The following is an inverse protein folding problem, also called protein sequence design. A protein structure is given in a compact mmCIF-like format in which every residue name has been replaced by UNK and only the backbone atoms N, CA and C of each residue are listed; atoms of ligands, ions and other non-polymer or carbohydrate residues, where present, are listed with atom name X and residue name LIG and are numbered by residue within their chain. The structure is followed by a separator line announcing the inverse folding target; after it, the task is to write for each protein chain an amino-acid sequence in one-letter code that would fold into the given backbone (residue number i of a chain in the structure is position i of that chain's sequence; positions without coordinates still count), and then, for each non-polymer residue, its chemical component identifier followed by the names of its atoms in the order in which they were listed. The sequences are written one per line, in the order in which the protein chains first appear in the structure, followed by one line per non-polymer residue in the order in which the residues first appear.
data_IF_678705096312
#
_entry.id   IF_678705096312
#
_cell.length_a   1.000
_cell.length_b   1.000
_cell.length_c   1.000
_cell.angle_alpha   90.00
_cell.angle_beta   90.00
_cell.angle_gamma   90.00
#
_symmetry.space_group_name_H-M   'P 1'
#
loop_
_entity.id
_entity.type
_entity.pdbx_description
1 polymer ?
2 non-polymer ?
3 water ?
#
# COMPACT_ATOMS: atom_id res chain seq x y z
N UNK A 3 7.27 22.71 5.46
CA UNK A 3 6.25 23.43 4.64
C UNK A 3 6.85 23.82 3.29
N UNK A 4 6.13 23.48 2.21
CA UNK A 4 6.45 23.95 0.88
C UNK A 4 5.57 25.15 0.52
N UNK A 5 6.22 26.23 0.09
CA UNK A 5 5.55 27.43 -0.40
C UNK A 5 4.86 27.12 -1.73
N UNK A 6 3.59 27.58 -1.90
CA UNK A 6 2.86 27.36 -3.16
C UNK A 6 3.63 27.79 -4.41
N UNK A 7 4.38 28.88 -4.32
CA UNK A 7 5.16 29.40 -5.45
C UNK A 7 6.31 28.47 -5.87
N UNK A 8 6.67 27.53 -5.01
CA UNK A 8 7.73 26.55 -5.30
C UNK A 8 7.21 25.39 -6.15
N UNK A 9 5.92 25.38 -6.43
CA UNK A 9 5.30 24.28 -7.19
C UNK A 9 4.68 24.74 -8.50
N UNK A 10 4.81 23.91 -9.53
CA UNK A 10 4.19 24.11 -10.81
C UNK A 10 3.33 22.90 -11.14
N UNK A 11 2.04 23.13 -11.34
CA UNK A 11 1.11 22.07 -11.73
C UNK A 11 1.16 21.90 -13.24
N UNK A 12 1.58 20.72 -13.70
CA UNK A 12 1.80 20.50 -15.13
C UNK A 12 0.63 19.78 -15.80
N UNK A 13 0.31 18.59 -15.31
CA UNK A 13 -0.82 17.82 -15.87
C UNK A 13 -1.43 16.85 -14.88
N UNK A 14 -2.75 16.76 -14.95
CA UNK A 14 -3.51 15.81 -14.17
C UNK A 14 -3.15 14.40 -14.61
N UNK A 15 -2.79 13.55 -13.65
CA UNK A 15 -2.41 12.19 -14.00
C UNK A 15 -3.40 11.13 -13.50
N UNK A 16 -4.26 11.52 -12.56
CA UNK A 16 -5.33 10.65 -12.09
C UNK A 16 -6.02 11.13 -10.82
N UNK A 17 -6.78 10.23 -10.20
CA UNK A 17 -7.45 10.51 -8.94
C UNK A 17 -7.32 9.31 -8.01
N UNK A 18 -7.17 9.59 -6.72
CA UNK A 18 -7.10 8.55 -5.70
C UNK A 18 -8.11 8.77 -4.58
N UNK A 19 -7.80 8.21 -3.42
CA UNK A 19 -8.65 8.31 -2.23
C UNK A 19 -8.99 9.75 -1.83
N UNK A 20 -8.01 10.65 -1.95
CA UNK A 20 -8.18 12.03 -1.49
C UNK A 20 -8.38 13.04 -2.61
N UNK A 21 -8.40 12.58 -3.86
CA UNK A 21 -8.69 13.44 -4.99
C UNK A 21 -7.63 13.45 -6.06
N UNK A 22 -7.41 14.64 -6.65
CA UNK A 22 -6.56 14.77 -7.82
C UNK A 22 -5.07 14.55 -7.55
N UNK A 23 -4.40 13.95 -8.53
CA UNK A 23 -2.95 13.82 -8.53
C UNK A 23 -2.43 14.46 -9.81
N UNK A 24 -1.48 15.37 -9.65
CA UNK A 24 -0.85 16.04 -10.79
C UNK A 24 0.63 15.71 -10.85
N UNK A 25 1.13 15.57 -12.09
CA UNK A 25 2.55 15.70 -12.33
C UNK A 25 2.83 17.18 -12.16
N UNK A 26 3.89 17.49 -11.42
CA UNK A 26 4.31 18.87 -11.21
C UNK A 26 5.82 19.00 -11.13
N UNK A 27 6.28 20.24 -10.95
CA UNK A 27 7.70 20.51 -10.73
C UNK A 27 7.92 21.27 -9.44
N UNK A 28 9.02 20.95 -8.78
CA UNK A 28 9.40 21.60 -7.53
C UNK A 28 10.63 22.45 -7.83
N UNK A 29 10.50 23.75 -7.58
CA UNK A 29 11.51 24.74 -7.99
C UNK A 29 11.90 24.61 -9.46
N UNK A 30 10.88 24.49 -10.33
CA UNK A 30 11.04 24.44 -11.78
C UNK A 30 12.08 23.44 -12.35
N UNK A 31 12.46 22.45 -11.56
CA UNK A 31 13.51 21.50 -11.98
C UNK A 31 13.13 20.03 -11.79
N UNK A 32 12.68 19.69 -10.58
CA UNK A 32 12.46 18.29 -10.24
C UNK A 32 11.02 17.87 -10.40
N UNK A 33 10.83 16.74 -11.09
CA UNK A 33 9.52 16.11 -11.21
C UNK A 33 9.03 15.65 -9.85
N UNK A 34 7.81 16.05 -9.51
CA UNK A 34 7.14 15.61 -8.30
C UNK A 34 5.69 15.23 -8.62
N UNK A 35 5.09 14.42 -7.76
CA UNK A 35 3.66 14.15 -7.83
C UNK A 35 2.98 14.93 -6.72
N UNK A 36 1.92 15.64 -7.09
CA UNK A 36 1.21 16.48 -6.14
C UNK A 36 -0.21 15.96 -5.95
N UNK A 37 -0.51 15.58 -4.71
CA UNK A 37 -1.87 15.20 -4.34
C UNK A 37 -2.61 16.44 -3.90
N UNK A 38 -3.73 16.74 -4.55
CA UNK A 38 -4.63 17.80 -4.12
C UNK A 38 -5.75 17.16 -3.32
N UNK A 39 -5.81 17.49 -2.04
CA UNK A 39 -6.77 16.87 -1.13
C UNK A 39 -8.14 17.54 -1.25
N UNK A 40 -9.10 16.78 -1.73
CA UNK A 40 -10.46 17.26 -1.97
C UNK A 40 -11.22 17.52 -0.66
N UNK A 41 -12.15 18.48 -0.71
CA UNK A 41 -13.02 18.80 0.42
C UNK A 41 -13.83 17.60 0.89
N UNK A 42 -13.84 17.38 2.21
CA UNK A 42 -14.62 16.30 2.81
C UNK A 42 -13.96 14.93 2.77
N UNK A 43 -12.81 14.86 2.10
CA UNK A 43 -12.07 13.60 1.96
C UNK A 43 -11.18 13.31 3.17
N UNK A 44 -10.46 14.33 3.63
CA UNK A 44 -9.50 14.19 4.74
C UNK A 44 -9.96 14.78 6.06
N UNK A 45 -9.50 14.18 7.14
CA UNK A 45 -9.50 14.79 8.46
C UNK A 45 -8.25 15.66 8.51
N UNK A 46 -8.42 16.93 8.12
CA UNK A 46 -7.31 17.81 7.77
C UNK A 46 -6.37 18.18 8.93
N UNK A 47 -6.93 18.73 10.01
CA UNK A 47 -6.10 19.17 11.14
C UNK A 47 -5.40 18.00 11.83
N UNK A 48 -6.06 16.84 11.85
CA UNK A 48 -5.50 15.62 12.42
C UNK A 48 -4.32 15.11 11.61
N UNK A 49 -4.39 15.25 10.28
CA UNK A 49 -3.29 14.88 9.42
C UNK A 49 -2.10 15.84 9.54
N UNK A 50 -2.37 17.13 9.61
CA UNK A 50 -1.31 18.15 9.73
C UNK A 50 -0.50 17.94 11.01
N UNK A 51 -1.12 17.30 12.00
CA UNK A 51 -0.41 16.81 13.20
C UNK A 51 0.56 15.69 12.85
N UNK A 52 0.03 14.63 12.23
CA UNK A 52 0.81 13.43 11.91
C UNK A 52 1.75 13.59 10.72
N UNK A 53 1.67 14.73 10.03
CA UNK A 53 2.48 14.99 8.84
C UNK A 53 3.98 15.05 9.16
N UNK A 54 4.30 15.65 10.31
CA UNK A 54 5.67 15.85 10.74
C UNK A 54 6.39 14.51 10.95
N UNK A 55 5.70 13.57 11.58
CA UNK A 55 6.25 12.23 11.86
C UNK A 55 6.34 11.41 10.58
N UNK A 56 5.28 11.44 9.78
CA UNK A 56 5.24 10.78 8.47
C UNK A 56 6.40 11.19 7.57
N UNK A 57 6.69 12.48 7.56
CA UNK A 57 7.83 12.99 6.81
C UNK A 57 9.15 12.46 7.37
N UNK A 58 9.24 12.38 8.70
CA UNK A 58 10.44 11.87 9.37
C UNK A 58 10.70 10.38 9.10
N UNK A 59 9.65 9.65 8.72
CA UNK A 59 9.81 8.28 8.27
C UNK A 59 10.43 8.30 6.89
N UNK A 60 11.62 7.71 6.78
CA UNK A 60 12.38 7.71 5.54
C UNK A 60 13.02 6.36 5.29
N UNK A 61 12.79 5.81 4.10
CA UNK A 61 13.34 4.52 3.72
C UNK A 61 13.33 4.42 2.20
N UNK A 62 14.39 3.81 1.61
CA UNK A 62 14.42 3.70 0.15
C UNK A 62 13.26 2.92 -0.46
N UNK A 63 12.54 2.13 0.35
CA UNK A 63 11.39 1.37 -0.17
C UNK A 63 10.04 1.93 0.28
N UNK A 64 10.06 3.17 0.76
CA UNK A 64 8.85 3.94 1.00
C UNK A 64 8.86 5.18 0.11
N UNK A 65 7.74 5.44 -0.56
CA UNK A 65 7.58 6.67 -1.35
C UNK A 65 7.71 7.86 -0.41
N UNK A 66 8.68 8.71 -0.68
CA UNK A 66 8.96 9.83 0.20
C UNK A 66 7.97 10.98 0.02
N UNK A 67 7.37 11.40 1.13
CA UNK A 67 6.61 12.64 1.19
C UNK A 67 7.61 13.77 1.40
N UNK A 68 7.82 14.58 0.37
CA UNK A 68 8.83 15.66 0.40
C UNK A 68 8.40 16.85 1.23
N UNK A 69 7.09 17.12 1.27
CA UNK A 69 6.56 18.24 2.02
C UNK A 69 5.08 18.45 1.84
N UNK A 70 4.55 19.36 2.64
CA UNK A 70 3.13 19.68 2.60
C UNK A 70 2.97 21.15 2.23
N UNK A 71 2.07 21.43 1.30
CA UNK A 71 1.75 22.80 0.94
C UNK A 71 0.48 23.21 1.68
N UNK A 72 0.66 23.99 2.74
CA UNK A 72 -0.42 24.34 3.68
C UNK A 72 -1.00 25.73 3.44
N UNK A 73 -0.20 26.60 2.82
CA UNK A 73 -0.56 28.01 2.63
C UNK A 73 -1.58 28.20 1.51
N UNK A 74 -2.54 27.28 1.42
CA UNK A 74 -3.59 27.33 0.40
C UNK A 74 -4.71 26.34 0.71
N UNK A 75 -5.90 26.63 0.20
CA UNK A 75 -6.99 25.67 0.19
C UNK A 75 -7.33 25.40 -1.28
N UNK A 76 -7.35 24.11 -1.68
CA UNK A 76 -7.08 22.92 -0.89
C UNK A 76 -5.58 22.68 -0.65
N UNK A 77 -5.25 22.02 0.46
CA UNK A 77 -3.85 21.73 0.78
C UNK A 77 -3.31 20.62 -0.11
N UNK A 78 -1.99 20.63 -0.32
CA UNK A 78 -1.35 19.69 -1.22
C UNK A 78 -0.25 18.90 -0.52
N UNK A 79 -0.09 17.65 -0.95
CA UNK A 79 1.03 16.81 -0.52
C UNK A 79 1.96 16.58 -1.70
N UNK A 80 3.26 16.79 -1.46
CA UNK A 80 4.27 16.68 -2.52
C UNK A 80 5.09 15.41 -2.34
N UNK A 81 5.05 14.57 -3.36
CA UNK A 81 5.70 13.27 -3.31
C UNK A 81 6.79 13.11 -4.35
N UNK A 82 7.71 12.22 -4.04
CA UNK A 82 8.65 11.62 -4.97
C UNK A 82 7.88 11.09 -6.18
N UNK A 83 8.27 11.50 -7.39
CA UNK A 83 7.61 11.01 -8.60
C UNK A 83 8.05 9.59 -8.95
N UNK A 84 7.09 8.68 -8.97
CA UNK A 84 7.34 7.29 -9.31
C UNK A 84 6.96 7.05 -10.76
N UNK A 85 7.96 6.81 -11.61
CA UNK A 85 7.80 6.86 -13.06
C UNK A 85 6.86 5.83 -13.67
N UNK A 86 6.62 4.72 -12.98
CA UNK A 86 5.74 3.69 -13.54
C UNK A 86 4.40 3.51 -12.83
N UNK A 87 4.03 4.46 -11.97
CA UNK A 87 2.71 4.48 -11.34
C UNK A 87 2.48 3.36 -10.33
N UNK A 88 1.22 2.97 -10.16
CA UNK A 88 0.85 1.96 -9.17
C UNK A 88 1.22 0.54 -9.59
N UNK A 89 1.64 -0.27 -8.61
CA UNK A 89 2.09 -1.64 -8.88
C UNK A 89 0.98 -2.49 -9.49
N UNK A 90 -0.24 -2.35 -8.97
CA UNK A 90 -1.42 -3.04 -9.49
C UNK A 90 -1.56 -2.85 -11.01
N UNK A 91 -1.50 -1.59 -11.45
CA UNK A 91 -1.58 -1.27 -12.88
C UNK A 91 -0.39 -1.83 -13.64
N UNK A 92 0.80 -1.68 -13.05
CA UNK A 92 2.05 -2.08 -13.67
C UNK A 92 2.10 -3.59 -13.93
N UNK A 93 1.67 -4.37 -12.93
CA UNK A 93 1.62 -5.82 -13.07
C UNK A 93 0.71 -6.25 -14.22
N UNK A 94 -0.47 -5.63 -14.30
CA UNK A 94 -1.46 -5.96 -15.33
C UNK A 94 -0.97 -5.55 -16.73
N UNK A 95 -0.37 -4.36 -16.83
CA UNK A 95 0.18 -3.86 -18.09
C UNK A 95 1.30 -4.74 -18.63
N UNK A 96 2.21 -5.13 -17.74
CA UNK A 96 3.39 -5.92 -18.10
C UNK A 96 3.18 -7.43 -17.96
N UNK A 97 1.94 -7.86 -17.70
CA UNK A 97 1.63 -9.28 -17.55
C UNK A 97 2.20 -10.10 -18.71
N UNK A 98 2.92 -11.16 -18.37
CA UNK A 98 3.53 -12.04 -19.37
C UNK A 98 5.01 -11.78 -19.57
N UNK A 99 5.49 -10.64 -19.06
CA UNK A 99 6.90 -10.26 -19.19
C UNK A 99 7.77 -10.55 -17.95
N UNK A 100 7.15 -11.04 -16.87
CA UNK A 100 7.85 -11.20 -15.59
C UNK A 100 8.44 -12.59 -15.31
N UNK A 101 9.72 -12.61 -14.95
CA UNK A 101 10.36 -13.81 -14.43
C UNK A 101 10.05 -13.92 -12.94
N UNK A 102 9.99 -15.15 -12.43
CA UNK A 102 9.69 -15.39 -11.01
C UNK A 102 10.62 -14.57 -10.10
N UNK A 103 11.90 -14.50 -10.46
CA UNK A 103 12.90 -13.77 -9.66
C UNK A 103 12.58 -12.27 -9.53
N UNK A 104 12.12 -11.67 -10.63
CA UNK A 104 11.72 -10.26 -10.63
C UNK A 104 10.54 -10.05 -9.69
N UNK A 105 9.56 -10.96 -9.78
CA UNK A 105 8.38 -10.90 -8.93
C UNK A 105 8.72 -11.06 -7.45
N UNK A 106 9.67 -11.96 -7.17
CA UNK A 106 10.17 -12.11 -5.81
C UNK A 106 10.86 -10.83 -5.33
N UNK A 107 11.68 -10.24 -6.19
CA UNK A 107 12.33 -8.95 -5.93
C UNK A 107 11.36 -7.85 -5.52
N UNK A 108 10.18 -7.83 -6.16
CA UNK A 108 9.14 -6.87 -5.82
C UNK A 108 8.58 -7.09 -4.42
N UNK A 109 8.37 -8.35 -4.07
CA UNK A 109 7.90 -8.72 -2.73
C UNK A 109 8.94 -8.35 -1.68
N UNK A 110 10.22 -8.57 -2.02
CA UNK A 110 11.34 -8.19 -1.17
C UNK A 110 11.34 -6.67 -0.90
N UNK A 111 11.16 -5.89 -1.95
CA UNK A 111 11.12 -4.42 -1.84
C UNK A 111 10.06 -4.01 -0.82
N UNK A 112 8.83 -4.51 -1.02
CA UNK A 112 7.70 -4.19 -0.15
C UNK A 112 7.98 -4.62 1.30
N UNK A 113 8.52 -5.82 1.45
CA UNK A 113 8.84 -6.37 2.78
C UNK A 113 9.87 -5.52 3.52
N UNK A 114 10.84 -4.98 2.79
CA UNK A 114 11.84 -4.10 3.38
C UNK A 114 11.18 -2.82 3.91
N UNK A 115 10.31 -2.24 3.08
CA UNK A 115 9.54 -1.06 3.48
C UNK A 115 8.68 -1.33 4.71
N UNK A 116 7.99 -2.47 4.70
CA UNK A 116 7.14 -2.84 5.83
C UNK A 116 7.91 -3.17 7.10
N UNK A 117 9.04 -3.86 6.95
CA UNK A 117 9.95 -4.11 8.08
C UNK A 117 10.34 -2.81 8.79
N UNK A 118 10.63 -1.78 7.99
CA UNK A 118 10.96 -0.45 8.52
C UNK A 118 9.78 0.16 9.30
N UNK A 119 8.59 0.10 8.71
CA UNK A 119 7.39 0.63 9.37
C UNK A 119 7.06 -0.11 10.66
N UNK A 120 7.17 -1.44 10.63
CA UNK A 120 6.94 -2.29 11.78
C UNK A 120 7.89 -1.91 12.92
N UNK A 121 9.16 -1.74 12.56
CA UNK A 121 10.21 -1.32 13.48
C UNK A 121 9.87 0.04 14.09
N UNK A 122 9.30 0.92 13.27
CA UNK A 122 8.94 2.28 13.67
C UNK A 122 7.54 2.38 14.32
N UNK A 123 6.95 1.22 14.64
CA UNK A 123 5.62 1.17 15.27
C UNK A 123 4.54 1.89 14.44
N UNK A 124 4.54 1.63 13.14
CA UNK A 124 3.57 2.21 12.22
C UNK A 124 2.81 1.09 11.50
N UNK A 125 1.48 1.11 11.61
CA UNK A 125 0.62 0.15 10.90
C UNK A 125 0.15 0.80 9.59
N UNK A 126 0.29 0.09 8.48
CA UNK A 126 -0.15 0.61 7.18
C UNK A 126 -1.67 0.73 7.14
N UNK A 127 -2.36 -0.38 7.46
CA UNK A 127 -3.83 -0.48 7.53
C UNK A 127 -4.51 -0.80 6.20
N UNK A 128 -3.83 -0.50 5.08
CA UNK A 128 -4.39 -0.80 3.75
C UNK A 128 -3.30 -1.21 2.77
N UNK A 129 -2.50 -2.20 3.16
CA UNK A 129 -1.42 -2.68 2.31
C UNK A 129 -1.97 -3.54 1.17
N UNK A 130 -1.69 -3.11 -0.06
CA UNK A 130 -2.17 -3.76 -1.26
C UNK A 130 -1.34 -3.28 -2.44
N UNK A 131 -1.35 -4.03 -3.55
CA UNK A 131 -0.61 -3.62 -4.73
C UNK A 131 -0.97 -2.21 -5.21
N UNK A 132 -2.26 -1.84 -5.11
CA UNK A 132 -2.73 -0.51 -5.54
C UNK A 132 -2.12 0.64 -4.76
N UNK A 133 -1.58 0.33 -3.58
CA UNK A 133 -0.95 1.32 -2.71
C UNK A 133 0.58 1.27 -2.72
N UNK A 134 1.12 0.50 -3.66
CA UNK A 134 2.56 0.47 -3.90
C UNK A 134 2.83 1.09 -5.27
N UNK A 135 3.95 1.80 -5.38
CA UNK A 135 4.29 2.47 -6.64
C UNK A 135 5.60 1.93 -7.22
N UNK A 136 5.76 2.10 -8.53
CA UNK A 136 6.89 1.53 -9.28
C UNK A 136 7.77 2.67 -9.79
N UNK A 137 9.06 2.59 -9.50
CA UNK A 137 10.00 3.64 -9.85
C UNK A 137 11.09 3.20 -10.79
N UNK A 138 12.28 3.78 -10.62
CA UNK A 138 13.42 3.49 -11.49
C UNK A 138 13.87 2.04 -11.34
N UNK A 139 14.07 1.38 -12.49
CA UNK A 139 14.53 -0.01 -12.56
C UNK A 139 13.58 -0.99 -11.85
N UNK A 140 12.28 -0.73 -11.98
CA UNK A 140 11.23 -1.58 -11.41
C UNK A 140 11.29 -1.72 -9.89
N UNK A 141 11.94 -0.78 -9.20
CA UNK A 141 11.93 -0.76 -7.73
C UNK A 141 10.50 -0.50 -7.23
N UNK A 142 10.10 -1.20 -6.17
CA UNK A 142 8.77 -1.01 -5.59
C UNK A 142 8.89 -0.28 -4.27
N UNK A 143 8.03 0.72 -4.08
CA UNK A 143 7.98 1.49 -2.84
C UNK A 143 6.56 1.49 -2.29
N UNK A 144 6.45 1.36 -0.98
CA UNK A 144 5.18 1.39 -0.27
C UNK A 144 4.74 2.83 -0.04
N UNK A 145 3.45 3.11 -0.23
CA UNK A 145 2.93 4.46 -0.04
C UNK A 145 1.69 4.49 0.85
N UNK A 146 1.34 5.69 1.31
CA UNK A 146 0.07 5.97 1.99
C UNK A 146 -0.18 5.12 3.24
N UNK A 147 0.92 4.73 3.89
CA UNK A 147 0.83 4.02 5.17
C UNK A 147 0.11 4.91 6.19
N UNK A 148 -0.88 4.32 6.87
CA UNK A 148 -1.62 5.00 7.94
C UNK A 148 -2.64 6.04 7.52
N UNK A 149 -2.80 6.23 6.21
CA UNK A 149 -3.64 7.32 5.68
C UNK A 149 -5.15 7.13 5.87
N UNK A 150 -5.58 5.87 5.97
CA UNK A 150 -7.00 5.57 6.19
C UNK A 150 -7.52 6.03 7.56
N UNK A 151 -6.59 6.37 8.46
CA UNK A 151 -6.94 7.03 9.72
C UNK A 151 -7.57 8.40 9.48
N UNK A 152 -7.25 9.02 8.34
CA UNK A 152 -7.71 10.37 8.03
C UNK A 152 -8.83 10.43 6.99
N UNK A 153 -9.22 9.26 6.47
CA UNK A 153 -10.32 9.17 5.49
C UNK A 153 -11.68 9.37 6.18
N UNK A 154 -12.49 10.26 5.62
CA UNK A 154 -13.80 10.57 6.19
C UNK A 154 -14.93 9.70 5.65
N UNK A 155 -14.71 9.11 4.48
CA UNK A 155 -15.66 8.16 3.89
C UNK A 155 -15.73 6.92 4.79
N UNK A 156 -16.84 6.78 5.51
CA UNK A 156 -17.06 5.69 6.44
C UNK A 156 -17.24 4.34 5.75
N UNK A 157 -17.49 4.38 4.44
CA UNK A 157 -17.60 3.17 3.64
C UNK A 157 -16.25 2.48 3.45
N UNK A 158 -15.18 3.27 3.44
CA UNK A 158 -13.81 2.74 3.36
C UNK A 158 -13.29 2.29 4.72
N UNK A 159 -13.50 3.12 5.75
CA UNK A 159 -12.85 2.94 7.05
C UNK A 159 -13.48 1.88 7.94
N UNK A 160 -14.80 1.86 7.99
CA UNK A 160 -15.54 0.90 8.82
C UNK A 160 -15.49 -0.51 8.20
N UNK A 161 -15.15 -1.49 9.03
CA UNK A 161 -15.07 -2.89 8.60
C UNK A 161 -16.39 -3.38 7.99
N UNK A 162 -17.45 -2.63 8.25
CA UNK A 162 -18.80 -2.95 7.79
C UNK A 162 -19.18 -2.13 6.57
N UNK A 163 -18.36 -1.14 6.24
CA UNK A 163 -18.58 -0.25 5.11
C UNK A 163 -18.51 -0.98 3.77
N UNK A 164 -19.26 -0.46 2.80
CA UNK A 164 -19.39 -1.09 1.47
C UNK A 164 -18.10 -1.01 0.65
N UNK A 165 -17.22 -0.07 0.98
CA UNK A 165 -15.98 0.13 0.27
C UNK A 165 -14.77 -0.43 1.04
N UNK A 166 -15.03 -1.14 2.13
CA UNK A 166 -13.96 -1.67 2.99
C UNK A 166 -13.15 -2.72 2.22
N UNK A 167 -11.81 -2.59 2.25
CA UNK A 167 -10.90 -3.51 1.56
C UNK A 167 -10.82 -4.90 2.21
N UNK A 168 -11.94 -5.61 2.20
CA UNK A 168 -12.04 -6.93 2.81
C UNK A 168 -11.00 -7.91 2.26
N UNK A 169 -10.68 -7.77 0.97
CA UNK A 169 -9.84 -8.72 0.27
C UNK A 169 -8.42 -8.80 0.80
N UNK A 170 -7.99 -7.74 1.48
CA UNK A 170 -6.64 -7.70 2.08
C UNK A 170 -6.69 -7.72 3.61
N UNK A 171 -7.90 -7.84 4.17
CA UNK A 171 -8.09 -7.75 5.62
C UNK A 171 -7.97 -9.10 6.35
N UNK A 172 -7.17 -9.12 7.41
CA UNK A 172 -7.06 -10.28 8.29
C UNK A 172 -8.39 -10.49 9.02
N UNK A 173 -8.67 -11.73 9.49
CA UNK A 173 -9.96 -12.01 10.13
C UNK A 173 -10.28 -11.09 11.31
N UNK A 174 -9.27 -10.75 12.12
CA UNK A 174 -9.47 -9.89 13.28
C UNK A 174 -9.75 -8.43 12.90
N UNK A 175 -9.29 -8.02 11.71
CA UNK A 175 -9.60 -6.68 11.21
C UNK A 175 -11.06 -6.61 10.73
N UNK A 176 -11.46 -7.50 9.82
CA UNK A 176 -12.80 -7.39 9.24
C UNK A 176 -13.93 -7.71 10.23
N UNK A 177 -13.59 -8.41 11.30
CA UNK A 177 -14.55 -8.74 12.35
C UNK A 177 -14.55 -7.76 13.51
N UNK A 178 -13.38 -7.23 13.86
CA UNK A 178 -13.21 -6.48 15.12
C UNK A 178 -12.36 -5.22 15.02
N UNK A 179 -11.90 -4.89 13.81
CA UNK A 179 -11.06 -3.70 13.58
C UNK A 179 -9.79 -3.72 14.46
N UNK A 180 -9.23 -4.90 14.62
CA UNK A 180 -8.05 -5.11 15.45
C UNK A 180 -6.78 -5.06 14.59
N UNK A 181 -6.21 -3.87 14.43
CA UNK A 181 -5.03 -3.69 13.59
C UNK A 181 -3.72 -3.92 14.35
N UNK A 182 -2.71 -4.40 13.62
CA UNK A 182 -1.35 -4.56 14.13
C UNK A 182 -0.42 -4.75 12.94
N UNK A 183 0.89 -4.78 13.19
CA UNK A 183 1.83 -5.16 12.15
C UNK A 183 1.55 -6.57 11.61
N UNK A 184 0.96 -7.42 12.45
CA UNK A 184 0.57 -8.77 12.04
C UNK A 184 -0.66 -8.80 11.12
N UNK A 185 -1.52 -7.80 11.24
CA UNK A 185 -2.64 -7.67 10.28
C UNK A 185 -2.11 -7.11 8.94
N UNK A 186 -1.09 -6.28 9.02
CA UNK A 186 -0.39 -5.85 7.79
C UNK A 186 0.29 -7.06 7.13
N UNK A 187 0.75 -8.01 7.95
CA UNK A 187 1.37 -9.25 7.44
C UNK A 187 0.39 -10.07 6.60
N UNK A 188 -0.85 -10.21 7.08
CA UNK A 188 -1.90 -10.86 6.28
C UNK A 188 -2.03 -10.16 4.94
N UNK A 189 -2.18 -8.83 4.98
CA UNK A 189 -2.28 -8.01 3.77
C UNK A 189 -1.08 -8.23 2.84
N UNK A 190 0.12 -8.30 3.44
CA UNK A 190 1.33 -8.56 2.67
C UNK A 190 1.29 -9.89 1.92
N UNK A 191 0.74 -10.92 2.57
CA UNK A 191 0.52 -12.22 1.94
C UNK A 191 -0.37 -12.11 0.71
N UNK A 192 -1.46 -11.35 0.83
CA UNK A 192 -2.36 -11.12 -0.30
C UNK A 192 -1.65 -10.32 -1.39
N UNK A 193 -0.88 -9.31 -1.00
CA UNK A 193 -0.03 -8.57 -1.95
C UNK A 193 0.95 -9.48 -2.69
N UNK A 194 1.57 -10.44 -1.98
CA UNK A 194 2.45 -11.43 -2.62
C UNK A 194 1.69 -12.21 -3.69
N UNK A 195 0.47 -12.62 -3.35
CA UNK A 195 -0.41 -13.29 -4.29
C UNK A 195 -0.67 -12.42 -5.53
N UNK A 196 -0.98 -11.14 -5.31
CA UNK A 196 -1.18 -10.18 -6.41
C UNK A 196 0.04 -10.09 -7.32
N UNK A 197 1.22 -9.96 -6.71
CA UNK A 197 2.48 -9.84 -7.45
C UNK A 197 2.74 -11.09 -8.30
N UNK A 198 2.74 -12.26 -7.65
CA UNK A 198 2.98 -13.53 -8.35
C UNK A 198 1.87 -13.92 -9.34
N UNK A 199 0.67 -13.39 -9.12
CA UNK A 199 -0.45 -13.55 -10.06
C UNK A 199 -0.43 -12.52 -11.18
N UNK A 200 0.56 -11.62 -11.16
CA UNK A 200 0.68 -10.53 -12.13
C UNK A 200 -0.55 -9.64 -12.17
N UNK A 201 -1.05 -9.29 -10.99
CA UNK A 201 -2.12 -8.30 -10.87
C UNK A 201 -3.54 -8.81 -10.92
N UNK A 202 -3.73 -10.12 -10.74
CA UNK A 202 -5.08 -10.68 -10.63
C UNK A 202 -5.77 -10.13 -9.38
N UNK A 203 -7.10 -10.04 -9.44
CA UNK A 203 -7.89 -9.61 -8.29
C UNK A 203 -8.11 -10.81 -7.37
N UNK A 204 -7.66 -10.71 -6.10
CA UNK A 204 -7.88 -11.83 -5.18
C UNK A 204 -9.37 -12.16 -5.00
N UNK A 205 -9.68 -13.43 -4.77
CA UNK A 205 -11.04 -13.92 -4.50
C UNK A 205 -12.02 -13.55 -5.60
N UNK A 206 -11.76 -14.10 -6.78
CA UNK A 206 -12.62 -13.97 -7.98
C UNK A 206 -13.59 -12.77 -7.98
N UNK A 207 -13.13 -11.65 -7.45
CA UNK A 207 -13.97 -10.48 -7.18
C UNK A 207 -15.27 -10.76 -6.38
N UNK A 208 -15.26 -11.86 -5.59
CA UNK A 208 -16.38 -12.23 -4.71
C UNK A 208 -16.79 -11.07 -3.82
N UNK A 209 -18.03 -11.08 -3.35
CA UNK A 209 -18.53 -10.00 -2.51
C UNK A 209 -17.79 -9.94 -1.17
N UNK A 210 -17.82 -8.77 -0.54
CA UNK A 210 -17.26 -8.58 0.79
C UNK A 210 -17.72 -9.66 1.77
N UNK A 211 -19.02 -9.92 1.78
CA UNK A 211 -19.59 -10.92 2.69
C UNK A 211 -19.09 -12.33 2.39
N UNK A 212 -18.96 -12.66 1.10
CA UNK A 212 -18.48 -13.98 0.70
C UNK A 212 -17.02 -14.20 1.09
N UNK A 213 -16.20 -13.16 0.94
CA UNK A 213 -14.81 -13.23 1.38
C UNK A 213 -14.72 -13.42 2.91
N UNK A 214 -15.47 -12.63 3.67
CA UNK A 214 -15.53 -12.77 5.12
C UNK A 214 -15.86 -14.23 5.48
N UNK A 215 -16.86 -14.79 4.78
CA UNK A 215 -17.30 -16.17 4.97
C UNK A 215 -16.21 -17.17 4.59
N UNK A 216 -15.59 -16.97 3.42
CA UNK A 216 -14.48 -17.80 2.93
C UNK A 216 -13.37 -17.91 3.97
N UNK A 217 -12.84 -16.76 4.37
CA UNK A 217 -11.74 -16.69 5.33
C UNK A 217 -12.16 -17.20 6.72
N UNK A 218 -13.36 -16.83 7.17
CA UNK A 218 -13.85 -17.27 8.48
C UNK A 218 -13.91 -18.79 8.61
N UNK A 219 -14.22 -19.46 7.49
CA UNK A 219 -14.35 -20.92 7.46
C UNK A 219 -13.02 -21.64 7.14
N UNK A 220 -12.00 -20.89 6.72
CA UNK A 220 -10.68 -21.46 6.44
C UNK A 220 -10.16 -21.47 4.99
N UNK A 221 -10.95 -20.96 4.05
CA UNK A 221 -10.51 -20.87 2.64
C UNK A 221 -9.28 -19.98 2.50
N UNK A 222 -8.35 -20.37 1.63
CA UNK A 222 -7.19 -19.53 1.29
C UNK A 222 -6.93 -19.49 -0.22
N UNK A 223 -6.36 -18.38 -0.70
CA UNK A 223 -6.04 -18.21 -2.11
C UNK A 223 -5.16 -19.36 -2.60
N UNK A 224 -5.46 -19.87 -3.79
CA UNK A 224 -4.67 -20.94 -4.39
C UNK A 224 -3.34 -20.41 -4.92
N UNK A 225 -2.38 -21.30 -5.16
CA UNK A 225 -1.04 -20.88 -5.59
C UNK A 225 -1.04 -20.38 -7.03
N UNK A 226 -0.50 -19.16 -7.25
CA UNK A 226 -0.27 -18.66 -8.62
C UNK A 226 0.83 -19.48 -9.30
N UNK A 227 0.76 -19.60 -10.62
CA UNK A 227 1.72 -20.41 -11.36
C UNK A 227 3.17 -20.06 -11.06
N UNK A 228 3.47 -18.76 -11.07
CA UNK A 228 4.85 -18.28 -10.98
C UNK A 228 5.44 -18.32 -9.57
N UNK A 229 4.59 -18.59 -8.59
CA UNK A 229 5.04 -18.79 -7.20
C UNK A 229 5.50 -20.22 -7.00
N UNK A 230 6.71 -20.37 -6.48
CA UNK A 230 7.24 -21.69 -6.16
C UNK A 230 6.53 -22.30 -4.96
N UNK A 231 6.69 -23.61 -4.77
CA UNK A 231 6.22 -24.30 -3.57
C UNK A 231 6.67 -23.54 -2.33
N UNK A 232 7.94 -23.13 -2.30
CA UNK A 232 8.49 -22.40 -1.15
C UNK A 232 7.80 -21.05 -0.90
N UNK A 233 7.68 -20.24 -1.95
CA UNK A 233 7.00 -18.96 -1.86
C UNK A 233 5.56 -19.12 -1.35
N UNK A 234 4.86 -20.13 -1.86
CA UNK A 234 3.47 -20.37 -1.46
C UNK A 234 3.33 -20.70 0.03
N UNK A 235 4.28 -21.43 0.60
CA UNK A 235 4.24 -21.69 2.04
C UNK A 235 4.52 -20.42 2.87
N UNK A 236 5.36 -19.53 2.35
CA UNK A 236 5.53 -18.20 2.97
C UNK A 236 4.20 -17.43 2.96
N UNK A 237 3.50 -17.45 1.83
CA UNK A 237 2.17 -16.83 1.72
C UNK A 237 1.21 -17.39 2.77
N UNK A 238 1.14 -18.71 2.87
CA UNK A 238 0.24 -19.35 3.83
C UNK A 238 0.53 -19.04 5.30
N UNK A 239 1.80 -18.84 5.63
CA UNK A 239 2.18 -18.42 6.96
C UNK A 239 1.68 -17.01 7.30
N UNK A 240 1.60 -16.16 6.26
CA UNK A 240 1.02 -14.82 6.42
C UNK A 240 -0.48 -14.88 6.70
N UNK A 241 -1.12 -15.96 6.28
CA UNK A 241 -2.57 -16.12 6.41
C UNK A 241 -3.04 -17.04 7.54
N UNK A 242 -2.22 -17.17 8.59
CA UNK A 242 -2.66 -17.87 9.80
C UNK A 242 -3.80 -17.09 10.44
N UNK A 243 -4.79 -17.82 10.94
CA UNK A 243 -5.97 -17.23 11.57
C UNK A 243 -5.60 -16.25 12.68
N UNK A 244 -4.80 -16.70 13.65
CA UNK A 244 -4.34 -15.83 14.74
C UNK A 244 -3.13 -15.01 14.31
N UNK A 245 -3.17 -13.68 14.57
CA UNK A 245 -2.02 -12.81 14.29
C UNK A 245 -0.73 -13.29 14.97
N UNK A 246 -0.84 -13.89 16.15
CA UNK A 246 0.34 -14.39 16.87
C UNK A 246 1.02 -15.58 16.18
N UNK A 247 0.32 -16.23 15.26
CA UNK A 247 0.87 -17.35 14.49
C UNK A 247 1.50 -16.91 13.15
N UNK A 248 1.36 -15.62 12.83
CA UNK A 248 1.96 -15.03 11.62
C UNK A 248 3.36 -14.52 11.93
N UNK A 249 4.30 -14.64 10.98
CA UNK A 249 5.63 -14.07 11.21
C UNK A 249 5.63 -12.55 11.15
N UNK A 250 6.56 -11.93 11.87
CA UNK A 250 6.79 -10.48 11.75
C UNK A 250 7.46 -10.18 10.41
N UNK A 251 7.35 -8.95 9.94
CA UNK A 251 8.04 -8.51 8.72
C UNK A 251 9.56 -8.72 8.81
N UNK A 252 10.11 -8.54 10.00
CA UNK A 252 11.53 -8.78 10.25
C UNK A 252 11.91 -10.23 9.95
N UNK A 253 11.02 -11.16 10.29
CA UNK A 253 11.24 -12.57 9.99
C UNK A 253 11.06 -12.86 8.49
N UNK A 254 9.97 -12.36 7.92
CA UNK A 254 9.69 -12.48 6.48
C UNK A 254 10.84 -11.96 5.61
N UNK A 255 11.47 -10.87 6.06
CA UNK A 255 12.58 -10.28 5.34
C UNK A 255 13.76 -11.26 5.25
N UNK A 256 14.07 -11.91 6.37
CA UNK A 256 15.11 -12.95 6.42
C UNK A 256 14.76 -14.11 5.49
N UNK A 257 13.49 -14.48 5.46
CA UNK A 257 13.02 -15.58 4.63
C UNK A 257 13.09 -15.26 3.14
N UNK A 258 12.61 -14.08 2.75
CA UNK A 258 12.59 -13.66 1.35
C UNK A 258 14.00 -13.39 0.79
N UNK A 259 14.88 -12.87 1.64
CA UNK A 259 16.27 -12.67 1.27
C UNK A 259 17.04 -13.99 1.14
N UNK A 260 16.66 -14.98 1.94
CA UNK A 260 17.32 -16.30 1.89
C UNK A 260 17.07 -17.07 0.59
N UNK A 261 16.02 -16.71 -0.13
CA UNK A 261 15.65 -17.41 -1.37
C UNK A 261 16.66 -17.15 -2.50
#
# INVERSE_FOLDING_TARGET
GSVIDPSELTFVQEIGSGQFGLVHLGYWLNKDKVAIKTIREGAMSEEDFIEEAEVMMKLSHPKLVQLYGVCLEQAPICLVFEFMEHGCLSDYLRTQRGLFAAETLLGMCLDVCEGMAYLEEASVIHRDLAARNCLVGENQVIKVSDFGMTRFVLDDQYTSSTGTKFPVKWASPEVFSFSRYSSKSDVWSFGVLMWEVFSEGKIPYENRSNSEVVEDISTGFRLYKPRLASTHVYQIMNHCWKERPEDRPAFSRLLRQLAAIAASGL
#
